data_IF_965767486262
#
_entry.id   IF_965767486262
#
_cell.length_a   1.000
_cell.length_b   1.000
_cell.length_c   1.000
_cell.angle_alpha   90.00
_cell.angle_beta   90.00
_cell.angle_gamma   90.00
#
_symmetry.space_group_name_H-M   'P 1'
#
loop_
_entity.id
_entity.type
_entity.pdbx_description
1 polymer ?
#
# COMPACT_ATOMS: atom_id res chain seq x y z
N UNK A 1 -1.79 18.79 -6.16
CA UNK A 1 -0.43 18.63 -6.10
C UNK A 1 -0.98 17.05 -4.80
N UNK A 2 0.01 16.15 -4.91
CA UNK A 2 0.02 14.88 -4.87
C UNK A 2 0.03 13.83 -5.62
N UNK A 3 1.07 13.72 -6.88
CA UNK A 3 0.79 12.68 -7.62
C UNK A 3 2.44 12.37 -8.09
N UNK A 4 2.81 11.35 -8.49
CA UNK A 4 3.95 10.74 -9.10
C UNK A 4 4.80 11.25 -9.62
N UNK A 5 5.91 12.05 -9.83
CA UNK A 5 6.29 12.64 -11.18
C UNK A 5 7.45 11.98 -12.27
N UNK A 6 7.66 10.49 -11.46
CA UNK A 6 8.14 9.57 -12.28
C UNK A 6 7.57 8.41 -12.75
N UNK A 7 7.91 7.67 -13.67
CA UNK A 7 7.60 6.55 -14.51
C UNK A 7 6.84 5.27 -13.38
N UNK A 8 8.36 5.07 -12.16
CA UNK A 8 8.42 4.41 -11.08
C UNK A 8 7.40 4.52 -10.01
N UNK A 9 7.35 5.85 -9.98
CA UNK A 9 6.51 6.38 -9.03
C UNK A 9 4.78 6.00 -9.07
N UNK A 10 4.14 6.40 -10.96
CA UNK A 10 3.33 5.72 -11.15
C UNK A 10 2.78 4.24 -11.72
N UNK A 11 3.73 3.67 -11.81
CA UNK A 11 3.70 2.27 -11.54
C UNK A 11 3.27 1.65 -10.02
N UNK A 12 4.29 2.11 -8.81
CA UNK A 12 4.15 1.89 -7.82
C UNK A 12 2.69 2.25 -7.64
N UNK A 13 2.05 3.66 -7.50
CA UNK A 13 0.63 3.87 -7.29
C UNK A 13 -0.20 3.37 -8.03
N UNK A 14 -0.53 2.67 -9.30
CA UNK A 14 -1.25 1.77 -9.62
C UNK A 14 -1.07 0.51 -9.31
N UNK A 15 0.30 -0.31 -8.90
CA UNK A 15 -0.13 -1.15 -8.11
C UNK A 15 -1.15 -0.97 -6.44
N UNK A 16 -0.66 -0.33 -6.08
CA UNK A 16 -1.03 0.30 -4.91
C UNK A 16 -2.62 0.20 -4.60
N UNK A 17 -3.25 0.79 -6.12
CA UNK A 17 -4.84 0.27 -6.59
C UNK A 17 -5.34 -0.86 -6.16
N UNK A 18 -4.65 -2.08 -6.49
CA UNK A 18 -4.72 -3.15 -6.65
C UNK A 18 -4.40 -3.59 -5.66
N UNK A 19 -4.05 -3.75 -4.44
CA UNK A 19 -3.76 -4.09 -3.20
C UNK A 19 -4.68 -4.57 -2.03
N UNK A 20 -5.80 -3.24 -2.72
CA UNK A 20 -7.01 -3.76 -1.84
C UNK A 20 -7.63 -5.31 -1.48
N UNK A 21 -7.40 -5.95 -1.42
CA UNK A 21 -7.65 -7.42 -1.63
C UNK A 21 -6.49 -8.46 -0.93
N UNK A 22 -5.09 -7.64 -0.61
CA UNK A 22 -4.36 -8.12 0.15
C UNK A 22 -4.12 -7.25 1.65
N UNK A 23 -5.15 -6.72 2.23
CA UNK A 23 -5.16 -6.34 3.52
C UNK A 23 -5.29 -7.01 4.51
N UNK A 24 -4.45 -6.79 5.45
CA UNK A 24 -4.38 -7.78 6.25
C UNK A 24 -4.80 -6.82 7.46
N UNK A 25 -5.64 -7.84 8.43
CA UNK A 25 -6.46 -6.86 9.42
C UNK A 25 -6.77 -7.80 10.94
N UNK A 26 -6.64 -7.01 12.15
CA UNK A 26 -6.97 -7.89 13.52
C UNK A 26 -8.45 -7.34 13.85
N UNK A 27 -8.68 -7.80 14.63
CA UNK A 27 -9.83 -6.94 15.70
C UNK A 27 -9.92 -6.12 15.91
N UNK A 28 -10.28 -4.42 15.59
CA UNK A 28 -10.08 -3.26 15.67
C UNK A 28 -9.11 -2.65 14.85
N UNK A 29 -8.15 -3.18 13.73
CA UNK A 29 -6.96 -2.49 13.49
C UNK A 29 -6.68 -3.28 11.92
N UNK A 30 -6.16 -1.86 11.60
CA UNK A 30 -5.39 -2.83 10.00
C UNK A 30 -3.96 -2.63 10.05
N UNK A 31 -3.46 -3.74 9.67
CA UNK A 31 -1.76 -4.16 10.24
C UNK A 31 -0.89 -3.62 9.11
N UNK A 32 -1.55 -4.17 7.59
CA UNK A 32 -1.02 -3.64 6.76
C UNK A 32 -1.59 -4.77 5.48
N UNK A 33 -0.64 -4.34 4.00
CA UNK A 33 -0.48 -5.12 3.24
C UNK A 33 0.06 -6.24 3.59
N UNK A 34 -0.19 -7.65 2.74
CA UNK A 34 0.64 -8.61 2.87
C UNK A 34 1.87 -8.40 1.46
N UNK A 35 2.73 -8.04 1.82
CA UNK A 35 3.85 -7.43 1.25
C UNK A 35 4.67 -8.66 0.27
N UNK A 36 4.11 -9.40 0.83
CA UNK A 36 4.92 -10.69 -0.72
C UNK A 36 3.94 -10.88 -1.59
N UNK A 37 3.12 -10.61 -1.17
CA UNK A 37 1.69 -10.78 -2.49
C UNK A 37 1.69 -9.56 -3.24
N UNK A 38 2.34 -8.30 -2.95
CA UNK A 38 2.45 -7.23 -3.20
C UNK A 38 3.79 -7.59 -3.78
N UNK A 39 4.60 -7.62 -3.52
CA UNK A 39 6.06 -7.55 -4.45
C UNK A 39 6.09 -8.77 -5.40
N UNK A 40 5.29 -9.87 -5.42
CA UNK A 40 5.38 -10.76 -6.18
C UNK A 40 4.34 -10.12 -7.41
N UNK A 41 2.82 -9.44 -7.39
CA UNK A 41 2.61 -9.26 -8.06
C UNK A 41 3.05 -7.77 -8.70
N UNK A 42 4.12 -6.94 -8.20
CA UNK A 42 4.58 -5.67 -8.52
C UNK A 42 5.78 -6.84 -9.68
N UNK A 43 6.24 -7.50 -9.57
CA UNK A 43 6.69 -8.61 -10.42
C UNK A 43 6.22 -8.77 -11.64
N UNK A 44 4.94 -9.23 -11.13
CA UNK A 44 4.28 -9.94 -12.26
C UNK A 44 4.12 -8.88 -13.79
N UNK A 45 3.74 -7.44 -12.92
CA UNK A 45 3.11 -6.57 -13.93
C UNK A 45 4.56 -5.41 -14.36
N UNK A 46 6.08 -5.92 -13.89
CA UNK A 46 7.15 -5.79 -14.72
C UNK A 46 7.53 -4.16 -13.89
N UNK A 47 6.55 -3.76 -12.57
CA UNK A 47 7.30 -2.79 -11.87
C UNK A 47 9.08 -3.08 -11.34
N UNK A 48 9.50 -2.11 -11.58
CA UNK A 48 10.59 -1.78 -10.88
C UNK A 48 11.12 -2.37 -9.62
N UNK A 49 11.31 -3.42 -9.10
CA UNK A 49 11.60 -4.41 -7.89
C UNK A 49 12.15 -3.44 -6.98
N UNK A 50 12.97 -1.84 -7.30
CA UNK A 50 13.91 -1.39 -6.46
C UNK A 50 12.72 -0.16 -5.73
N UNK A 51 12.06 0.05 -6.71
CA UNK A 51 11.28 1.02 -6.77
C UNK A 51 9.67 0.60 -5.86
N UNK A 52 9.29 -0.89 -6.29
CA UNK A 52 8.32 -1.62 -5.14
C UNK A 52 8.75 -1.60 -3.92
N UNK A 53 9.96 -1.89 -3.82
CA UNK A 53 10.83 -1.83 -2.66
C UNK A 53 10.55 -0.55 -1.40
N UNK A 54 11.49 0.24 -1.83
CA UNK A 54 11.13 1.29 -1.58
C UNK A 54 10.27 1.99 -1.27
N UNK A 55 8.80 2.28 -2.05
CA UNK A 55 8.21 2.57 -2.01
C UNK A 55 6.88 2.24 -1.43
N UNK A 56 6.73 1.43 -1.60
CA UNK A 56 5.19 -0.16 -0.59
C UNK A 56 5.24 0.57 0.49
N UNK A 57 6.24 0.21 1.37
CA UNK A 57 6.31 0.33 3.08
C UNK A 57 6.33 2.07 3.42
N UNK A 58 6.51 3.20 2.81
CA UNK A 58 6.29 4.22 3.05
C UNK A 58 4.71 4.53 3.15
N UNK A 59 3.70 4.24 1.62
CA UNK A 59 2.61 4.11 1.26
C UNK A 59 1.69 3.36 1.71
N UNK A 60 2.16 1.68 2.74
CA UNK A 60 1.74 0.90 3.45
C UNK A 60 1.75 1.81 4.79
N UNK A 61 2.56 2.79 5.51
CA UNK A 61 2.70 3.31 6.56
C UNK A 61 1.58 4.43 6.52
N UNK A 62 1.28 5.13 5.77
CA UNK A 62 -0.04 5.86 5.91
C UNK A 62 -1.17 5.69 5.63
N UNK A 63 -1.14 4.33 4.79
CA UNK A 63 -2.67 3.35 4.60
C UNK A 63 -2.70 3.19 6.00
N UNK A 64 -2.11 2.52 6.79
CA UNK A 64 -2.31 1.50 8.18
C UNK A 64 -2.77 2.48 9.12
N UNK A 65 -2.19 4.31 9.12
CA UNK A 65 -2.69 5.15 10.34
C UNK A 65 -4.08 5.59 9.46
N UNK A 66 -4.04 5.69 8.10
CA UNK A 66 -5.85 6.56 8.18
C UNK A 66 -6.61 5.78 8.35
N UNK A 67 -6.44 4.20 8.10
CA UNK A 67 -7.49 3.28 8.03
C UNK A 67 -7.79 2.91 10.13
N UNK A 68 -6.85 3.29 10.32
CA UNK A 68 -6.96 3.19 11.70
C UNK A 68 -7.41 4.44 12.77
N UNK A 69 -7.18 5.30 12.14
CA UNK A 69 -7.63 6.32 12.45
C UNK A 69 -9.21 6.91 12.44
N UNK A 70 -10.03 5.98 11.01
CA UNK A 70 -11.04 6.11 10.68
C UNK A 70 -11.79 5.14 11.53
N UNK A 71 -11.12 4.15 11.94
CA UNK A 71 -11.98 2.93 13.04
C UNK A 71 -12.19 3.66 14.12
N UNK A 72 -11.08 4.76 15.02
CA UNK A 72 -11.20 5.20 15.93
C UNK A 72 -12.25 5.86 16.05
N UNK A 73 -12.48 6.77 15.52
CA UNK A 73 -13.54 8.05 14.71
C UNK A 73 -14.82 7.12 14.75
N UNK A 74 -14.92 6.28 14.33
CA UNK A 74 -16.42 5.86 13.99
C UNK A 74 -16.85 4.83 15.01
N UNK A 75 -16.02 4.46 16.14
CA UNK A 75 -16.26 3.96 17.52
C UNK A 75 -16.55 4.82 18.67
N UNK A 76 -16.30 6.23 18.65
CA UNK A 76 -16.34 7.33 19.56
C UNK A 76 -18.01 7.89 19.49
#
# INVERSE_FOLDING_TARGET
MNRPQTHEGWQVWDLVGRLGGQLRVMPGAVVGWDLSAALALAAALGVSPAAAAELLPVIEAVMVAKFNEQMDQSHG
#
